data_IF_632503076894
#
_entry.id   IF_632503076894
#
_cell.length_a   1.000
_cell.length_b   1.000
_cell.length_c   1.000
_cell.angle_alpha   90.00
_cell.angle_beta   90.00
_cell.angle_gamma   90.00
#
_symmetry.space_group_name_H-M   'P 1'
#
loop_
_entity.id
_entity.type
_entity.pdbx_description
1 polymer ?
#
# COMPACT_ATOMS: atom_id res chain seq x y z
N UNK A 1 28.46 -3.92 6.64
CA UNK A 1 28.19 -2.31 6.93
C UNK A 1 27.79 -1.93 5.53
N UNK A 2 26.32 -1.75 5.03
CA UNK A 2 26.04 -0.51 3.67
C UNK A 2 26.63 0.51 4.33
N UNK A 3 27.32 1.08 3.69
CA UNK A 3 27.53 2.53 3.27
C UNK A 3 26.39 3.80 3.12
N UNK A 4 25.84 4.21 3.69
CA UNK A 4 24.82 5.22 3.77
C UNK A 4 25.08 6.18 2.17
N UNK A 5 24.62 6.43 1.39
CA UNK A 5 25.21 6.97 0.31
C UNK A 5 24.50 8.17 0.69
N UNK A 6 25.81 9.29 0.69
CA UNK A 6 25.79 10.52 0.68
C UNK A 6 24.31 11.15 0.53
N UNK A 7 23.54 12.14 0.98
CA UNK A 7 22.04 12.71 0.52
C UNK A 7 22.54 13.13 -0.96
N UNK A 8 21.72 12.65 -1.78
CA UNK A 8 21.53 13.86 -2.85
C UNK A 8 20.79 14.99 -2.53
N UNK A 9 21.35 16.31 -3.27
CA UNK A 9 20.87 17.15 -2.72
C UNK A 9 19.55 17.78 -3.90
N UNK A 10 18.62 17.21 -3.09
CA UNK A 10 17.70 18.11 -3.51
C UNK A 10 16.70 19.16 -3.75
N UNK A 11 16.36 19.13 -4.69
CA UNK A 11 15.98 20.60 -4.88
C UNK A 11 15.16 21.49 -3.75
N UNK A 12 15.22 23.03 -3.41
CA UNK A 12 14.78 23.04 -2.07
C UNK A 12 13.28 23.25 -2.17
N UNK A 13 12.67 22.98 -3.60
CA UNK A 13 11.08 22.66 -3.74
C UNK A 13 10.47 21.18 -3.33
N UNK A 14 11.00 20.33 -3.61
CA UNK A 14 11.46 18.95 -3.41
C UNK A 14 11.46 18.15 -1.89
N UNK A 15 12.46 19.58 -1.15
CA UNK A 15 13.00 19.68 0.10
C UNK A 15 11.34 19.56 1.53
N UNK A 16 11.06 21.01 0.18
CA UNK A 16 9.31 21.87 1.13
C UNK A 16 8.90 20.86 1.38
N UNK A 17 7.87 20.33 -0.01
CA UNK A 17 7.09 19.39 0.12
C UNK A 17 7.07 18.23 1.03
N UNK A 18 8.36 17.46 0.84
CA UNK A 18 8.79 16.09 1.79
C UNK A 18 8.25 16.78 3.29
N UNK A 19 8.45 17.92 3.90
CA UNK A 19 8.62 18.45 5.01
C UNK A 19 7.23 18.67 5.19
N UNK A 20 6.43 18.96 4.14
CA UNK A 20 5.39 19.18 4.43
C UNK A 20 4.22 17.99 4.38
N UNK A 21 4.71 16.93 3.51
CA UNK A 21 3.94 15.41 3.85
C UNK A 21 4.62 15.16 5.51
N UNK A 22 5.62 15.36 5.69
CA UNK A 22 5.77 14.86 6.98
C UNK A 22 4.98 15.29 8.12
N UNK A 23 4.83 16.97 8.12
CA UNK A 23 4.22 17.35 8.77
C UNK A 23 2.72 17.30 8.96
N UNK A 24 2.17 16.74 7.69
CA UNK A 24 0.91 16.40 7.52
C UNK A 24 0.29 14.74 7.78
N UNK A 25 1.39 13.79 7.48
CA UNK A 25 1.44 12.60 8.36
C UNK A 25 1.60 12.32 9.57
N UNK A 26 2.17 13.59 10.35
CA UNK A 26 2.54 13.15 12.04
C UNK A 26 1.28 12.97 12.65
N UNK A 27 -0.06 13.02 12.41
CA UNK A 27 -1.08 12.71 12.88
C UNK A 27 -1.84 11.95 12.53
N UNK A 28 -0.97 10.99 11.37
CA UNK A 28 -1.85 10.12 10.63
C UNK A 28 -1.36 8.44 11.17
N UNK A 29 -2.18 7.44 11.36
CA UNK A 29 -1.98 6.17 11.51
C UNK A 29 -1.66 5.53 10.51
N UNK A 30 -0.87 4.18 10.69
CA UNK A 30 -0.52 3.82 9.45
C UNK A 30 -1.43 2.12 9.75
N UNK A 31 -1.87 2.13 8.28
CA UNK A 31 -2.96 0.70 8.11
C UNK A 31 -2.08 -0.19 6.88
N UNK A 32 -2.48 -1.75 7.80
CA UNK A 32 -1.29 -2.63 6.80
C UNK A 32 -2.19 -2.97 5.87
N UNK A 33 -1.59 -3.45 4.65
CA UNK A 33 -2.15 -3.87 3.64
C UNK A 33 -1.89 -5.58 3.46
N UNK A 34 -2.60 -6.64 3.32
CA UNK A 34 -2.28 -7.59 3.23
C UNK A 34 -2.59 -8.25 2.15
N UNK A 35 -1.75 -9.18 1.45
CA UNK A 35 -2.25 -9.83 -0.02
C UNK A 35 -3.14 -10.57 0.27
N UNK A 36 -4.58 -10.60 -0.42
CA UNK A 36 -5.84 -11.20 -0.13
C UNK A 36 -5.68 -12.60 -0.68
N UNK A 37 -4.51 -13.24 -1.36
CA UNK A 37 -4.47 -14.31 -1.72
C UNK A 37 -2.76 -15.77 -0.72
N UNK A 38 -2.13 -14.59 -0.13
CA UNK A 38 -1.18 -15.24 0.69
C UNK A 38 -0.91 -14.43 2.39
N UNK A 39 -1.45 -13.55 2.46
CA UNK A 39 -1.71 -12.93 3.65
C UNK A 39 -0.46 -12.09 3.84
N UNK A 40 0.50 -11.99 2.94
CA UNK A 40 1.43 -11.06 2.96
C UNK A 40 1.96 -9.93 3.34
N UNK A 41 2.00 -8.95 3.99
CA UNK A 41 2.12 -7.55 4.46
C UNK A 41 2.49 -7.18 2.43
N UNK A 42 1.88 -6.25 1.91
CA UNK A 42 2.13 -6.14 0.71
C UNK A 42 2.83 -4.45 1.15
N UNK A 43 1.57 -3.66 1.73
CA UNK A 43 1.84 -2.17 1.45
C UNK A 43 1.59 -1.46 3.21
N UNK A 44 2.10 -0.39 3.75
CA UNK A 44 1.70 0.53 4.92
C UNK A 44 1.56 1.71 3.99
N UNK A 45 0.22 2.37 4.08
CA UNK A 45 -0.64 3.26 4.15
C UNK A 45 -1.34 4.08 4.97
N UNK A 46 -1.09 5.66 4.90
CA UNK A 46 -1.72 6.19 6.49
C UNK A 46 -3.31 6.01 6.31
N UNK A 47 -3.92 6.69 7.50
CA UNK A 47 -5.27 6.38 7.60
C UNK A 47 -6.07 7.28 7.05
N UNK A 48 -5.95 8.16 6.10
CA UNK A 48 -6.40 8.89 5.50
C UNK A 48 -6.49 8.36 3.87
N UNK A 49 -5.53 7.59 3.04
CA UNK A 49 -5.51 6.88 1.83
C UNK A 49 -6.82 6.60 1.62
N UNK A 50 -7.56 6.68 0.30
CA UNK A 50 -8.22 6.43 -0.41
C UNK A 50 -7.99 5.83 -1.85
N UNK A 51 -8.92 5.23 -2.82
CA UNK A 51 -9.01 5.27 -3.90
C UNK A 51 -8.54 3.99 -4.35
N UNK A 52 -8.00 3.73 -5.65
CA UNK A 52 -7.08 1.98 -6.15
C UNK A 52 -5.70 2.29 -6.49
N UNK A 53 -5.23 1.68 -6.21
CA UNK A 53 -3.88 1.34 -6.37
C UNK A 53 -3.24 -0.30 -6.95
N UNK A 54 -2.55 -0.10 -7.92
CA UNK A 54 -2.17 -1.50 -8.24
C UNK A 54 -1.20 -1.55 -7.23
N UNK A 55 -0.96 -2.93 -7.03
CA UNK A 55 -0.25 -3.54 -5.59
C UNK A 55 0.35 -5.13 -6.47
N UNK A 56 1.80 -4.83 -6.06
CA UNK A 56 2.68 -5.93 -6.49
C UNK A 56 2.94 -7.11 -5.07
N UNK A 57 2.72 -8.07 -5.18
CA UNK A 57 3.16 -9.18 -3.82
C UNK A 57 4.18 -9.98 -4.07
N UNK A 58 5.28 -9.39 -3.45
CA UNK A 58 6.74 -10.28 -3.91
C UNK A 58 6.61 -11.55 -3.27
N UNK A 59 5.61 -12.04 -3.17
CA UNK A 59 5.72 -13.81 -2.60
C UNK A 59 4.77 -14.55 -3.73
N UNK A 60 3.62 -13.89 -3.93
CA UNK A 60 2.58 -14.65 -4.86
C UNK A 60 3.39 -13.94 -6.69
N UNK A 61 4.36 -13.12 -6.89
CA UNK A 61 4.91 -12.61 -8.03
C UNK A 61 3.63 -12.05 -8.81
N UNK A 62 2.21 -11.90 -8.46
CA UNK A 62 1.19 -10.99 -8.75
C UNK A 62 1.18 -9.50 -8.43
N UNK A 63 0.59 -8.90 -9.72
CA UNK A 63 0.03 -7.18 -9.35
C UNK A 63 -1.29 -7.56 -9.85
N UNK A 64 -2.13 -6.58 -8.94
CA UNK A 64 -3.52 -6.57 -9.06
C UNK A 64 -4.16 -5.20 -8.27
N UNK A 65 -5.36 -4.73 -8.83
CA UNK A 65 -5.57 -3.63 -8.52
C UNK A 65 -6.15 -3.67 -6.73
N UNK A 66 -6.35 -2.69 -6.13
CA UNK A 66 -7.08 -2.84 -4.95
C UNK A 66 -7.24 -1.64 -4.69
N UNK A 67 -8.43 -1.53 -3.87
CA UNK A 67 -9.27 -0.23 -3.02
C UNK A 67 -8.51 -0.07 -1.71
N UNK A 68 -7.73 0.92 -1.31
CA UNK A 68 -7.69 1.41 0.24
C UNK A 68 -8.66 1.92 0.77
N UNK A 69 -9.86 2.20 0.70
CA UNK A 69 -10.73 2.47 0.75
C UNK A 69 -11.32 1.13 1.49
N UNK A 70 -11.53 0.39 0.45
CA UNK A 70 -12.28 -1.31 0.74
C UNK A 70 -11.59 -2.19 2.15
N UNK A 71 -9.98 -2.32 1.91
CA UNK A 71 -9.23 -2.54 2.80
C UNK A 71 -9.17 -1.69 4.29
N UNK A 72 -9.81 -0.63 4.90
CA UNK A 72 -9.88 -0.31 5.73
C UNK A 72 -10.09 -1.62 6.47
N UNK A 73 -9.55 -1.51 7.87
CA UNK A 73 -10.17 -2.77 8.54
C UNK A 73 -11.28 -2.15 9.30
N UNK A 74 -12.65 -2.46 8.59
CA UNK A 74 -14.13 -2.44 9.03
C UNK A 74 -13.92 -3.77 9.81
N UNK A 75 -14.15 -3.80 11.40
CA UNK A 75 -13.90 -5.19 11.85
C UNK A 75 -15.68 -6.30 11.47
N UNK A 76 -16.42 -5.33 10.24
CA UNK A 76 -17.23 -6.28 9.82
C UNK A 76 -16.82 -7.19 8.54
N UNK A 77 -16.72 -8.71 8.57
CA UNK A 77 -16.46 -8.99 7.62
C UNK A 77 -15.57 -9.68 6.45
N UNK A 78 -15.03 -10.72 6.78
CA UNK A 78 -14.65 -12.10 5.64
C UNK A 78 -15.33 -11.83 4.23
N UNK A 79 -16.03 -11.39 4.20
CA UNK A 79 -16.99 -10.85 2.87
C UNK A 79 -15.83 -10.29 1.38
N UNK A 80 -15.47 -9.37 1.94
CA UNK A 80 -14.44 -8.62 0.28
C UNK A 80 -14.21 -9.54 -0.36
N UNK A 81 -12.91 -10.37 0.72
CA UNK A 81 -11.83 -11.46 0.19
C UNK A 81 -12.71 -12.04 -0.30
N UNK A 82 -14.03 -12.51 -0.32
CA UNK A 82 -15.17 -13.51 -1.30
C UNK A 82 -14.89 -12.83 -2.83
N UNK A 83 -15.17 -11.44 -3.27
CA UNK A 83 -15.09 -10.93 -4.41
C UNK A 83 -14.12 -11.28 -5.72
N UNK A 84 -12.69 -11.08 -4.70
CA UNK A 84 -11.83 -11.49 -5.63
C UNK A 84 -11.68 -12.89 -6.11
N UNK A 85 -11.86 -13.41 -5.06
CA UNK A 85 -12.30 -14.88 -5.11
C UNK A 85 -12.63 -15.73 -6.34
N UNK A 86 -13.55 -14.92 -6.99
CA UNK A 86 -14.05 -15.19 -8.29
C UNK A 86 -13.74 -14.46 -9.67
N UNK A 87 -12.77 -15.77 -10.25
CA UNK A 87 -12.73 -15.38 -11.95
C UNK A 87 -11.28 -14.19 -11.98
N UNK A 88 -10.42 -15.05 -12.79
CA UNK A 88 -10.51 -16.13 -13.80
C UNK A 88 -9.57 -16.37 -14.42
N UNK A 89 -9.18 -18.16 -14.14
CA UNK A 89 -8.09 -18.88 -14.75
C UNK A 89 -7.72 -18.60 -16.13
N UNK A 90 -6.85 -17.64 -16.41
CA UNK A 90 -6.46 -17.59 -17.71
C UNK A 90 -5.96 -19.40 -18.32
N UNK A 91 -7.08 -19.67 -19.16
CA UNK A 91 -6.78 -21.06 -20.16
C UNK A 91 -5.51 -20.69 -20.80
N UNK A 92 -4.27 -20.88 -21.34
CA UNK A 92 -3.49 -21.31 -22.38
C UNK A 92 -3.27 -22.40 -22.64
#
# INVERSE_FOLDING_TARGET
MRKASAPRKLSPDVSRRLSDSRRESAALTLREIHCPFCSFLVEKVFSDAAGHKMVYCRKCKSEYPINLGCFRRIKAKQAVCRLFSKRERQKR
#
